data_IF_459548747978
#
_entry.id   IF_459548747978
#
_cell.length_a   1.000
_cell.length_b   1.000
_cell.length_c   1.000
_cell.angle_alpha   90.00
_cell.angle_beta   90.00
_cell.angle_gamma   90.00
#
_symmetry.space_group_name_H-M   'P 1'
#
loop_
_entity.id
_entity.type
_entity.pdbx_description
1 polymer ?
#
# COMPACT_ATOMS: atom_id res chain seq x y z
N UNK A 1 32.85 26.07 11.74
CA UNK A 1 32.11 25.98 10.20
C UNK A 1 32.66 24.26 10.05
N UNK A 2 31.76 23.66 9.55
CA UNK A 2 32.00 22.01 10.04
C UNK A 2 31.14 22.11 8.09
N UNK A 3 32.56 21.61 7.82
CA UNK A 3 32.79 21.52 6.49
C UNK A 3 31.51 20.06 5.98
N UNK A 4 30.71 19.79 5.68
CA UNK A 4 30.17 18.91 5.17
C UNK A 4 30.82 18.13 3.89
N UNK A 5 31.61 17.66 3.92
CA UNK A 5 32.17 17.39 2.30
C UNK A 5 31.53 16.15 1.70
N UNK A 6 31.85 15.69 0.62
CA UNK A 6 31.30 14.83 -0.16
C UNK A 6 31.00 13.32 0.40
N UNK A 7 31.99 13.24 1.63
CA UNK A 7 32.49 11.76 2.22
C UNK A 7 31.23 11.67 2.87
N UNK A 8 29.90 12.79 3.08
CA UNK A 8 29.45 11.89 3.71
C UNK A 8 27.90 11.47 2.69
N UNK A 9 28.33 11.64 1.47
CA UNK A 9 27.21 10.89 0.69
C UNK A 9 27.64 9.51 1.18
N UNK A 10 28.75 9.04 1.06
CA UNK A 10 29.12 7.59 1.33
C UNK A 10 28.20 6.81 2.22
N UNK A 11 27.48 7.79 2.95
CA UNK A 11 26.22 6.94 4.33
C UNK A 11 25.45 7.23 3.75
N UNK A 12 24.91 8.40 2.85
CA UNK A 12 23.76 8.85 2.42
C UNK A 12 22.97 7.74 1.66
N UNK A 13 23.63 8.06 0.49
CA UNK A 13 23.60 7.12 -1.40
C UNK A 13 23.12 5.92 -0.70
N UNK A 14 23.65 4.87 0.12
CA UNK A 14 23.23 3.72 0.02
C UNK A 14 21.49 3.69 0.26
N UNK A 15 21.50 4.16 1.45
CA UNK A 15 20.20 4.77 1.85
C UNK A 15 19.05 4.94 1.33
N UNK A 16 19.38 5.89 0.15
CA UNK A 16 18.60 6.34 -0.97
C UNK A 16 18.55 5.27 -2.11
N UNK A 17 19.20 4.51 -2.04
CA UNK A 17 19.13 3.41 -3.11
C UNK A 17 18.49 2.60 -2.30
N UNK A 18 18.61 2.08 -1.73
CA UNK A 18 17.66 1.14 -1.09
C UNK A 18 16.47 1.52 -0.97
N UNK A 19 15.66 2.47 -0.32
CA UNK A 19 14.77 3.52 -0.35
C UNK A 19 13.94 3.43 -1.60
N UNK A 20 14.60 3.51 -2.73
CA UNK A 20 14.10 3.99 -4.44
C UNK A 20 14.06 2.47 -4.61
N UNK A 21 14.96 1.53 -4.74
CA UNK A 21 14.64 0.57 -4.96
C UNK A 21 13.29 -0.26 -4.14
N UNK A 22 12.96 -0.24 -2.54
CA UNK A 22 12.09 -0.60 -2.40
C UNK A 22 11.11 0.08 -2.45
N UNK A 23 11.00 1.38 -3.09
CA UNK A 23 9.41 2.04 -3.89
C UNK A 23 9.01 1.53 -4.74
N UNK A 24 10.45 1.27 -5.88
CA UNK A 24 10.24 0.53 -7.20
C UNK A 24 9.45 -1.21 -7.18
N UNK A 25 10.09 -1.41 -5.80
CA UNK A 25 9.25 -2.86 -6.23
C UNK A 25 7.81 -2.65 -5.76
N UNK A 26 7.52 -2.25 -4.61
CA UNK A 26 6.53 -1.77 -4.02
C UNK A 26 4.94 -1.67 -5.29
N UNK A 27 5.50 -0.34 -5.71
CA UNK A 27 4.87 0.00 -7.28
C UNK A 27 4.79 -0.96 -8.19
N UNK A 28 5.82 -1.64 -8.53
CA UNK A 28 5.84 -2.61 -9.90
C UNK A 28 4.87 -4.24 -9.38
N UNK A 29 4.84 -4.50 -8.07
CA UNK A 29 4.43 -5.52 -7.89
C UNK A 29 2.68 -5.14 -7.33
N UNK A 30 2.34 -3.69 -6.51
CA UNK A 30 1.01 -3.33 -7.20
C UNK A 30 0.46 -3.52 -8.45
N UNK A 31 1.16 -2.74 -9.47
CA UNK A 31 0.64 -2.66 -10.70
C UNK A 31 0.50 -3.99 -11.46
N UNK A 32 1.27 -5.21 -11.17
CA UNK A 32 1.27 -6.71 -11.58
C UNK A 32 -0.27 -7.35 -11.02
N UNK A 33 -0.15 -7.51 -9.73
CA UNK A 33 -0.99 -7.63 -8.70
C UNK A 33 -2.73 -7.19 -9.07
N UNK A 34 -2.68 -5.89 -9.22
CA UNK A 34 -3.83 -4.57 -9.59
C UNK A 34 -4.56 -4.85 -11.12
N UNK A 35 -3.50 -5.56 -11.56
CA UNK A 35 -4.05 -5.60 -12.75
C UNK A 35 -4.18 -7.42 -13.48
N UNK A 36 -4.41 -8.14 -12.46
CA UNK A 36 -4.70 -9.80 -12.17
C UNK A 36 -6.07 -9.52 -11.79
N UNK A 37 -6.65 -10.33 -12.15
CA UNK A 37 -8.45 -10.09 -12.01
C UNK A 37 -8.24 -11.89 -11.07
N UNK A 38 -8.77 -11.51 -10.29
CA UNK A 38 -9.20 -12.27 -9.01
C UNK A 38 -9.80 -13.79 -10.00
N UNK A 39 -9.39 -15.27 -9.18
CA UNK A 39 -9.70 -15.95 -10.16
C UNK A 39 -11.57 -16.85 -10.20
N UNK A 40 -12.01 -16.21 -8.71
CA UNK A 40 -13.68 -15.88 -8.87
C UNK A 40 -13.99 -14.95 -9.46
N UNK A 41 -13.33 -13.84 -10.20
CA UNK A 41 -13.85 -12.67 -10.94
C UNK A 41 -14.51 -11.85 -10.14
N UNK A 42 -14.19 -11.40 -8.54
CA UNK A 42 -14.48 -10.71 -7.61
C UNK A 42 -13.54 -9.34 -7.67
N UNK A 43 -14.11 -7.99 -7.24
CA UNK A 43 -13.52 -7.07 -6.84
C UNK A 43 -12.97 -6.88 -5.60
N UNK A 44 -11.87 -5.78 -4.96
CA UNK A 44 -10.99 -6.14 -3.85
C UNK A 44 -12.16 -5.78 -2.65
N UNK A 45 -12.91 -4.45 -3.35
CA UNK A 45 -14.42 -4.63 -2.13
C UNK A 45 -15.18 -5.30 -1.87
N UNK A 46 -15.15 -6.66 -2.85
CA UNK A 46 -16.16 -7.82 -2.61
C UNK A 46 -15.33 -9.08 -1.46
N UNK A 47 -13.82 -8.87 -1.90
CA UNK A 47 -13.30 -9.44 -1.04
C UNK A 47 -13.03 -9.31 0.68
N UNK A 48 -12.90 -7.99 0.11
CA UNK A 48 -13.34 -7.40 1.51
C UNK A 48 -14.70 -7.50 2.30
N UNK A 49 -15.66 -7.80 1.94
CA UNK A 49 -16.83 -7.79 2.20
C UNK A 49 -17.03 -9.68 2.52
N UNK A 50 -16.56 -10.41 1.79
CA UNK A 50 -16.44 -11.87 2.36
C UNK A 50 -15.79 -11.65 3.54
N UNK A 51 -14.51 -11.11 3.79
CA UNK A 51 -13.81 -10.96 4.87
C UNK A 51 -14.60 -10.64 6.12
N UNK A 52 -15.15 -9.56 6.10
CA UNK A 52 -15.80 -9.38 7.07
C UNK A 52 -17.89 -10.10 7.84
N UNK A 53 -18.25 -10.69 6.13
CA UNK A 53 -19.42 -11.56 6.60
C UNK A 53 -18.81 -12.68 7.78
N UNK A 54 -17.55 -13.25 6.77
CA UNK A 54 -16.90 -14.50 7.37
C UNK A 54 -16.45 -13.81 8.91
N UNK A 55 -16.50 -12.75 9.29
CA UNK A 55 -16.31 -12.64 10.84
C UNK A 55 -17.71 -12.00 11.61
N UNK A 56 -18.54 -12.19 11.27
CA UNK A 56 -19.71 -11.79 11.52
C UNK A 56 -20.00 -9.77 11.28
N UNK A 57 -19.20 -9.38 10.93
CA UNK A 57 -19.43 -8.03 10.93
C UNK A 57 -20.25 -7.12 9.65
N UNK A 58 -21.30 -7.39 9.85
CA UNK A 58 -22.31 -7.31 8.84
C UNK A 58 -22.53 -5.50 8.46
N UNK A 59 -22.33 -4.78 10.30
CA UNK A 59 -22.60 -3.36 9.68
C UNK A 59 -21.65 -2.00 8.74
N UNK A 60 -20.02 -3.05 8.99
CA UNK A 60 -19.27 -2.41 8.61
C UNK A 60 -19.44 -1.57 6.60
N UNK A 61 -19.34 -0.18 6.71
CA UNK A 61 -19.22 -0.20 5.41
C UNK A 61 -18.34 -0.10 4.66
N UNK A 62 -17.86 -1.03 3.70
CA UNK A 62 -17.26 -0.61 2.44
C UNK A 62 -17.23 0.53 1.26
N UNK A 63 -16.33 1.47 1.64
CA UNK A 63 -16.33 2.69 0.64
C UNK A 63 -14.90 2.45 -0.48
N UNK A 64 -15.01 2.91 -1.42
CA UNK A 64 -13.94 2.76 -2.12
C UNK A 64 -13.37 4.89 -2.58
N UNK A 65 -12.43 4.25 -2.51
CA UNK A 65 -11.69 5.80 -2.18
C UNK A 65 -10.90 5.91 -3.17
N UNK A 66 -10.68 6.91 -3.82
CA UNK A 66 -9.79 7.13 -4.90
C UNK A 66 -8.06 7.51 -4.64
N UNK A 67 -7.32 7.18 -4.74
CA UNK A 67 -5.65 6.95 -4.43
C UNK A 67 -5.39 5.41 -4.77
N UNK A 68 -3.57 5.50 -4.66
CA UNK A 68 -3.27 4.11 -4.14
C UNK A 68 -2.62 3.80 -3.24
N UNK A 69 -2.37 2.99 -2.42
CA UNK A 69 -1.79 2.57 -1.53
C UNK A 69 -2.03 3.59 -0.28
N UNK A 70 -3.52 4.65 -0.21
CA UNK A 70 -4.26 4.91 0.71
C UNK A 70 -4.43 4.32 2.08
N UNK A 71 -4.06 4.70 3.05
CA UNK A 71 -4.83 4.18 4.39
C UNK A 71 -6.04 4.67 4.80
N UNK A 72 -6.79 3.82 5.00
CA UNK A 72 -8.28 4.56 5.10
C UNK A 72 -9.43 4.32 6.06
N UNK A 73 -8.73 3.70 7.35
CA UNK A 73 -9.53 3.24 8.63
C UNK A 73 -10.22 4.23 9.21
N UNK A 74 -11.77 4.45 9.22
CA UNK A 74 -12.41 5.03 10.28
C UNK A 74 -13.31 4.61 11.32
N UNK A 75 -13.34 4.46 12.33
CA UNK A 75 -13.93 3.92 13.25
C UNK A 75 -15.33 4.39 13.96
N UNK A 76 -15.42 5.48 13.17
CA UNK A 76 -16.46 6.45 13.78
C UNK A 76 -17.69 5.75 12.66
N UNK A 77 -17.45 5.04 11.78
CA UNK A 77 -18.76 5.01 10.82
C UNK A 77 -18.83 3.10 10.63
N UNK A 78 -18.76 2.90 12.16
CA UNK A 78 -19.58 1.49 12.39
C UNK A 78 -21.11 1.15 11.80
#
# INVERSE_FOLDING_TARGET
>A
MYYYGFEYFIYLVPGILLALYAQAKISSAYEKFGSINSKINISGAQAARKILDASGLYDVEIKMIGGRLTDNYNPSNK
#
